data_IF_393110878628
#
_entry.id   IF_393110878628
#
_cell.length_a   1.000
_cell.length_b   1.000
_cell.length_c   1.000
_cell.angle_alpha   90.00
_cell.angle_beta   90.00
_cell.angle_gamma   90.00
#
_symmetry.space_group_name_H-M   'P 1'
#
loop_
_entity.id
_entity.type
_entity.pdbx_description
1 polymer ?
#
# COMPACT_ATOMS: atom_id res chain seq x y z
N UNK A 1 -16.97 -22.88 -27.01
CA UNK A 1 -16.97 -24.37 -26.34
C UNK A 1 -16.42 -24.72 -25.27
N UNK A 2 -16.52 -24.98 -23.66
CA UNK A 2 -17.10 -25.73 -22.70
C UNK A 2 -17.30 -25.51 -21.69
N UNK A 3 -18.29 -24.98 -21.13
CA UNK A 3 -18.78 -25.11 -20.23
C UNK A 3 -18.44 -26.03 -18.38
N UNK A 4 -18.72 -25.61 -17.38
CA UNK A 4 -18.70 -26.32 -16.20
C UNK A 4 -18.54 -25.73 -15.07
N UNK A 5 -19.11 -25.23 -14.39
CA UNK A 5 -20.35 -25.74 -13.41
C UNK A 5 -19.94 -25.66 -11.80
N UNK A 6 -20.31 -24.73 -11.15
CA UNK A 6 -20.78 -24.72 -9.94
C UNK A 6 -20.23 -26.11 -9.21
N UNK A 7 -20.14 -25.79 -7.56
CA UNK A 7 -20.19 -26.72 -6.50
C UNK A 7 -20.41 -25.64 -5.07
N UNK A 8 -21.63 -25.17 -5.14
CA UNK A 8 -21.68 -24.42 -3.77
C UNK A 8 -21.92 -25.79 -2.52
N UNK A 9 -21.19 -25.24 -1.15
CA UNK A 9 -21.46 -26.15 -0.05
C UNK A 9 -21.64 -25.19 1.34
N UNK A 10 -22.79 -24.88 1.40
CA UNK A 10 -23.34 -24.84 2.48
C UNK A 10 -23.44 -25.25 3.88
N UNK A 11 -22.97 -25.17 4.74
CA UNK A 11 -22.96 -25.01 6.07
C UNK A 11 -23.84 -24.15 7.05
N UNK A 12 -24.26 -25.54 8.42
CA UNK A 12 -24.98 -24.41 8.81
C UNK A 12 -24.90 -23.12 9.90
N UNK A 13 -26.26 -22.73 10.14
CA UNK A 13 -26.07 -21.40 10.90
C UNK A 13 -26.45 -21.40 12.59
N UNK A 14 -25.44 -21.81 13.16
CA UNK A 14 -26.19 -21.76 14.68
C UNK A 14 -26.91 -20.39 15.31
N UNK A 15 -28.17 -20.20 15.18
CA UNK A 15 -29.04 -19.10 16.11
C UNK A 15 -28.84 -19.17 17.36
N UNK A 16 -28.54 -18.03 18.01
CA UNK A 16 -28.62 -18.01 19.58
C UNK A 16 -29.55 -16.98 20.17
N UNK A 17 -30.61 -17.50 20.33
CA UNK A 17 -31.86 -16.53 20.79
C UNK A 17 -31.75 -16.15 22.39
N UNK A 18 -31.11 -14.63 22.10
CA UNK A 18 -30.72 -14.50 23.42
C UNK A 18 -32.43 -13.85 24.18
N UNK A 19 -32.96 -14.23 25.01
CA UNK A 19 -34.49 -14.41 25.59
C UNK A 19 -34.63 -12.54 25.85
N UNK A 20 -35.46 -11.61 25.81
CA UNK A 20 -35.89 -10.85 26.45
C UNK A 20 -36.60 -10.80 27.58
N UNK A 21 -36.12 -10.20 28.90
CA UNK A 21 -37.02 -10.24 29.74
C UNK A 21 -37.23 -8.31 29.95
N UNK A 22 -39.07 -8.34 30.14
CA UNK A 22 -39.51 -7.20 30.02
C UNK A 22 -39.48 -6.95 31.32
N UNK A 23 -39.07 -5.70 31.57
CA UNK A 23 -39.33 -4.82 32.81
C UNK A 23 -39.43 -3.62 32.32
N UNK A 24 -41.07 -2.96 32.86
CA UNK A 24 -41.31 -1.38 32.63
C UNK A 24 -40.72 -1.05 33.96
N UNK A 25 -40.06 0.19 33.53
CA UNK A 25 -39.89 1.51 34.20
C UNK A 25 -40.01 2.51 33.87
N UNK A 26 -40.44 4.00 33.65
CA UNK A 26 -40.38 5.37 33.71
C UNK A 26 -39.60 5.78 32.89
N UNK A 27 -40.94 6.75 32.26
CA UNK A 27 -40.52 8.06 31.42
C UNK A 27 -39.48 8.99 32.01
N UNK A 28 -38.29 9.22 31.88
CA UNK A 28 -37.51 10.72 31.58
C UNK A 28 -36.79 10.81 30.60
N UNK A 29 -36.97 11.98 29.46
CA UNK A 29 -36.02 12.12 27.99
C UNK A 29 -35.08 12.42 28.50
N UNK A 30 -34.31 11.92 28.14
CA UNK A 30 -32.86 12.16 27.86
C UNK A 30 -32.47 11.76 26.69
N UNK A 31 -32.37 12.48 25.83
CA UNK A 31 -31.30 11.72 24.20
C UNK A 31 -30.10 12.28 24.64
N UNK A 32 -29.24 11.00 24.93
CA UNK A 32 -28.09 10.61 24.28
C UNK A 32 -27.90 10.50 23.55
N UNK A 33 -26.80 11.51 22.76
CA UNK A 33 -26.41 10.68 21.33
C UNK A 33 -25.78 9.84 21.62
N UNK A 34 -26.22 8.11 20.87
CA UNK A 34 -25.43 7.36 20.49
C UNK A 34 -24.33 7.73 20.14
N UNK A 35 -23.28 7.69 20.88
CA UNK A 35 -22.37 7.27 20.54
C UNK A 35 -21.17 6.37 20.08
N UNK A 36 -21.84 6.53 18.75
CA UNK A 36 -21.40 5.03 17.91
C UNK A 36 -19.68 4.57 17.90
N UNK A 37 -19.08 4.07 18.71
CA UNK A 37 -17.52 3.96 18.69
C UNK A 37 -17.59 3.27 17.24
N UNK A 38 -16.88 4.04 16.73
CA UNK A 38 -16.68 2.80 15.21
C UNK A 38 -15.37 2.35 15.54
N UNK A 39 -15.09 0.68 15.76
CA UNK A 39 -14.61 -0.02 16.05
C UNK A 39 -13.41 0.42 15.51
N UNK A 40 -12.53 0.73 15.87
CA UNK A 40 -11.02 0.99 15.64
C UNK A 40 -10.96 -0.66 14.66
N UNK A 41 -10.75 -0.23 13.49
CA UNK A 41 -9.92 -1.17 12.32
C UNK A 41 -8.46 -1.68 13.02
N UNK A 42 -8.86 -3.19 13.71
CA UNK A 42 -7.67 -3.49 13.85
C UNK A 42 -6.22 -3.41 12.72
N UNK A 43 -5.08 -2.80 13.83
CA UNK A 43 -3.85 -2.61 13.09
C UNK A 43 -3.99 -3.82 12.10
N UNK A 44 -2.80 -3.80 10.80
CA UNK A 44 -2.38 -4.93 10.13
C UNK A 44 -1.40 -6.13 11.00
N UNK A 45 -1.31 -7.08 11.14
CA UNK A 45 -0.24 -7.98 11.43
C UNK A 45 0.62 -7.95 10.74
N UNK A 46 1.99 -7.03 11.93
CA UNK A 46 3.36 -7.50 10.77
C UNK A 46 3.42 -8.83 10.99
N UNK A 47 4.20 -9.69 9.70
CA UNK A 47 4.71 -10.63 9.52
C UNK A 47 5.92 -10.90 10.79
N UNK A 48 5.95 -12.09 11.16
CA UNK A 48 6.66 -12.21 12.19
C UNK A 48 8.69 -12.36 11.47
N UNK A 49 8.70 -12.37 10.12
CA UNK A 49 9.81 -12.35 9.54
C UNK A 49 10.15 -11.20 9.48
N UNK A 50 9.48 -9.61 9.13
CA UNK A 50 9.92 -8.96 8.81
C UNK A 50 10.93 -8.13 9.38
N UNK A 51 10.84 -8.08 11.26
CA UNK A 51 11.86 -7.72 11.96
C UNK A 51 13.54 -8.36 11.60
N UNK A 52 13.33 -9.47 11.43
CA UNK A 52 14.86 -10.22 10.61
C UNK A 52 15.16 -9.49 9.29
N UNK A 53 14.76 -8.84 8.26
CA UNK A 53 15.35 -8.22 7.50
C UNK A 53 15.14 -6.52 7.73
N UNK A 54 15.10 -5.73 8.89
CA UNK A 54 15.07 -4.49 9.28
C UNK A 54 16.46 -3.78 8.90
N UNK A 55 17.72 -4.50 9.48
CA UNK A 55 18.83 -4.01 8.91
C UNK A 55 19.03 -4.06 7.55
N UNK A 56 18.60 -4.84 7.13
CA UNK A 56 18.96 -4.78 5.40
C UNK A 56 17.93 -3.70 4.88
N UNK A 57 17.19 -3.69 4.99
CA UNK A 57 15.78 -2.33 4.46
C UNK A 57 16.78 -0.92 5.13
N UNK A 58 17.56 -1.08 6.16
CA UNK A 58 17.59 0.77 6.76
C UNK A 58 18.99 0.53 5.59
N UNK A 59 19.78 -0.51 6.14
CA UNK A 59 20.87 -0.20 5.30
C UNK A 59 20.61 0.37 3.50
N UNK A 60 20.00 -0.41 2.45
CA UNK A 60 19.62 -0.39 0.99
C UNK A 60 18.95 1.26 1.13
N UNK A 61 17.61 1.35 2.23
CA UNK A 61 17.22 2.93 2.00
C UNK A 61 18.33 4.55 2.56
N UNK A 62 19.13 3.80 3.18
CA UNK A 62 19.71 5.03 4.24
C UNK A 62 20.93 5.41 2.52
N UNK A 63 21.69 4.11 1.75
CA UNK A 63 22.25 4.53 0.38
C UNK A 63 21.61 5.46 -0.41
N UNK A 64 20.30 5.81 -0.08
CA UNK A 64 19.24 6.71 -1.02
C UNK A 64 18.98 8.17 -0.28
N UNK A 65 18.88 8.00 0.93
CA UNK A 65 18.11 8.89 1.84
C UNK A 65 19.02 9.08 2.47
N UNK A 66 19.92 8.78 3.27
CA UNK A 66 20.64 9.00 4.39
C UNK A 66 20.06 8.56 5.19
N UNK A 67 20.27 9.36 6.31
CA UNK A 67 19.81 9.18 7.83
C UNK A 67 18.64 9.44 8.16
N UNK A 68 17.26 10.00 7.08
CA UNK A 68 15.70 10.40 7.18
C UNK A 68 15.57 9.17 6.04
N UNK A 69 15.97 7.94 5.62
CA UNK A 69 15.37 7.20 5.09
C UNK A 69 14.20 6.72 5.59
N UNK A 70 12.79 6.63 4.63
CA UNK A 70 11.04 6.33 5.19
C UNK A 70 11.13 4.74 5.22
N UNK A 71 11.91 3.87 5.84
CA UNK A 71 12.19 2.62 6.58
C UNK A 71 10.97 2.29 6.69
N UNK A 72 10.31 2.88 7.61
CA UNK A 72 8.73 2.45 8.01
C UNK A 72 8.05 2.22 6.77
N UNK A 73 8.07 2.89 5.70
CA UNK A 73 7.15 2.63 4.33
C UNK A 73 8.11 2.00 3.76
N UNK A 74 9.25 1.61 2.89
CA UNK A 74 9.63 1.08 2.73
C UNK A 74 9.61 -0.89 3.10
N UNK A 75 9.33 -1.02 4.84
CA UNK A 75 8.74 -2.00 5.12
C UNK A 75 7.47 -2.22 4.97
N UNK A 76 6.44 -1.38 4.76
CA UNK A 76 5.12 -1.40 4.45
C UNK A 76 4.75 -2.04 3.17
N UNK A 77 5.82 -1.32 1.95
CA UNK A 77 5.48 -1.39 0.72
C UNK A 77 6.06 -3.14 0.47
N UNK A 78 6.98 -3.44 1.29
CA UNK A 78 7.52 -4.70 1.24
C UNK A 78 6.40 -5.66 1.44
N UNK A 79 5.70 -5.43 2.13
CA UNK A 79 4.73 -6.40 3.23
C UNK A 79 3.59 -6.38 2.37
N UNK A 80 3.21 -4.83 1.34
CA UNK A 80 2.26 -5.22 0.71
C UNK A 80 2.06 -6.07 -0.50
N UNK A 81 3.56 -5.49 -0.90
CA UNK A 81 4.16 -6.63 -2.31
C UNK A 81 3.98 -8.23 -2.19
N UNK A 82 5.15 -8.45 -0.80
CA UNK A 82 5.09 -10.23 -0.92
C UNK A 82 5.31 -10.95 0.48
N UNK A 83 4.65 -10.04 1.16
CA UNK A 83 4.61 -10.47 3.14
C UNK A 83 5.63 -10.64 3.47
N UNK A 84 6.55 -10.22 2.67
CA UNK A 84 8.64 -10.31 3.18
C UNK A 84 9.31 -11.83 2.49
N UNK A 85 8.44 -12.32 1.59
CA UNK A 85 8.46 -13.81 1.17
C UNK A 85 9.46 -13.16 -0.23
N UNK A 86 10.97 -13.70 0.04
CA UNK A 86 12.12 -13.73 -1.06
C UNK A 86 11.07 -14.53 -2.40
N UNK A 87 11.01 -15.32 -2.52
CA UNK A 87 10.65 -16.31 -3.64
C UNK A 87 8.78 -16.25 -4.11
N UNK A 88 8.23 -15.02 -3.22
CA UNK A 88 6.79 -14.58 -4.03
C UNK A 88 7.00 -14.46 -5.70
N UNK A 89 5.95 -15.32 -6.16
CA UNK A 89 5.79 -15.55 -7.58
C UNK A 89 4.52 -14.99 -8.35
N UNK A 90 4.15 -14.14 -8.76
CA UNK A 90 3.11 -14.21 -9.37
C UNK A 90 3.00 -14.25 -11.10
N UNK A 91 2.11 -14.81 -11.99
CA UNK A 91 2.33 -14.37 -12.96
C UNK A 91 3.04 -13.77 -13.81
N UNK A 92 3.30 -12.06 -13.41
CA UNK A 92 3.60 -11.16 -13.72
C UNK A 92 4.80 -10.41 -12.93
N UNK A 93 5.20 -10.91 -11.61
CA UNK A 93 6.21 -10.66 -11.10
C UNK A 93 6.39 -11.17 -10.02
N UNK A 94 8.23 -11.27 -9.53
CA UNK A 94 8.81 -12.06 -9.21
C UNK A 94 9.60 -11.08 -7.54
N UNK A 95 9.82 -12.00 -6.67
CA UNK A 95 10.42 -11.89 -5.49
C UNK A 95 10.11 -10.83 -4.49
N UNK A 96 11.05 -10.27 -3.47
CA UNK A 96 10.41 -9.99 -2.65
C UNK A 96 9.50 -8.40 -2.82
N UNK A 97 10.23 -7.80 -3.80
CA UNK A 97 9.47 -5.97 -4.32
C UNK A 97 8.42 -6.77 -5.33
N UNK A 98 8.22 -7.60 -5.93
CA UNK A 98 7.32 -8.14 -7.15
C UNK A 98 7.83 -7.03 -8.66
N UNK A 99 9.06 -7.39 -9.09
CA UNK A 99 9.39 -6.70 -9.76
C UNK A 99 8.58 -7.62 -11.36
N UNK A 100 7.88 -6.90 -11.77
CA UNK A 100 7.67 -7.36 -13.55
C UNK A 100 9.19 -7.41 -14.33
N UNK A 101 9.63 -8.79 -15.13
CA UNK A 101 10.90 -8.88 -15.75
C UNK A 101 10.97 -7.71 -16.75
N UNK A 102 10.11 -7.47 -17.43
CA UNK A 102 10.51 -5.41 -17.92
C UNK A 102 10.88 -4.96 -17.36
N UNK A 103 10.23 -4.25 -15.99
CA UNK A 103 11.00 -3.23 -15.16
C UNK A 103 12.14 -3.59 -14.08
N UNK A 104 12.05 -4.48 -14.27
CA UNK A 104 13.59 -5.31 -13.47
C UNK A 104 15.11 -5.07 -14.42
N UNK A 105 14.51 -5.68 -15.64
CA UNK A 105 15.49 -5.28 -16.87
C UNK A 105 15.91 -3.73 -17.40
N UNK A 106 14.44 -2.92 -17.21
CA UNK A 106 14.66 -1.53 -17.61
C UNK A 106 15.28 -1.04 -16.37
N UNK A 107 14.68 -1.44 -14.80
CA UNK A 107 15.49 -0.56 -13.89
C UNK A 107 17.23 -0.85 -13.99
N UNK A 108 17.66 -2.14 -13.90
CA UNK A 108 19.41 -2.13 -14.12
C UNK A 108 19.96 -1.33 -14.97
N UNK A 109 19.37 -1.45 -16.92
CA UNK A 109 19.82 -0.54 -17.28
C UNK A 109 19.96 0.75 -16.92
N UNK A 110 18.88 1.26 -16.42
CA UNK A 110 18.74 2.80 -15.91
C UNK A 110 20.01 2.83 -14.85
N UNK A 111 20.39 2.25 -14.03
CA UNK A 111 21.49 2.26 -12.86
C UNK A 111 22.16 1.21 -12.59
N UNK A 112 23.28 1.15 -13.93
CA UNK A 112 23.80 0.01 -14.39
C UNK A 112 24.89 -0.13 -12.74
N UNK A 113 25.26 1.25 -12.11
CA UNK A 113 26.36 0.85 -11.32
C UNK A 113 25.78 0.44 -9.79
N UNK A 114 24.66 0.70 -10.06
CA UNK A 114 24.03 0.01 -8.57
C UNK A 114 22.89 -1.15 -9.15
N UNK A 115 22.31 -1.86 -10.03
CA UNK A 115 21.71 -2.82 -10.24
C UNK A 115 22.30 -3.67 -11.19
N UNK A 116 23.70 -3.18 -11.64
CA UNK A 116 23.88 -4.26 -12.77
C UNK A 116 23.92 -5.79 -12.30
N UNK A 117 22.98 -6.37 -13.56
CA UNK A 117 23.00 -8.11 -13.06
C UNK A 117 22.04 -7.94 -12.12
N UNK A 118 21.26 -7.26 -12.29
CA UNK A 118 19.85 -7.34 -10.82
C UNK A 118 18.96 -8.95 -11.05
N UNK A 119 19.12 -9.64 -9.90
CA UNK A 119 18.05 -10.39 -9.66
C UNK A 119 16.79 -10.00 -8.80
N UNK A 120 15.85 -10.07 -8.81
CA UNK A 120 14.38 -10.11 -8.31
C UNK A 120 14.78 -11.16 -7.38
N UNK A 121 14.95 -12.08 -7.41
CA UNK A 121 14.70 -13.32 -6.63
C UNK A 121 15.62 -13.09 -5.11
N UNK A 122 16.68 -12.49 -5.29
CA UNK A 122 17.79 -11.70 -3.93
C UNK A 122 16.96 -10.94 -3.05
N UNK A 123 16.93 -11.45 -2.00
CA UNK A 123 16.36 -10.19 -1.19
C UNK A 123 16.76 -8.82 -0.93
N UNK A 124 17.69 -8.74 -1.06
CA UNK A 124 18.94 -7.38 -0.90
C UNK A 124 18.90 -6.53 -2.15
N UNK A 125 19.09 -7.45 -3.29
CA UNK A 125 19.06 -6.75 -4.69
C UNK A 125 17.34 -6.27 -4.74
N UNK A 126 16.42 -6.64 -4.65
CA UNK A 126 15.36 -6.71 -4.94
C UNK A 126 14.80 -5.18 -3.89
N UNK A 127 15.05 -5.30 -2.48
CA UNK A 127 15.08 -4.24 -1.68
C UNK A 127 15.89 -3.39 -2.32
N UNK A 128 17.03 -2.78 -2.67
CA UNK A 128 17.83 -1.97 -3.42
C UNK A 128 16.87 -1.36 -4.91
N UNK A 129 16.90 -2.25 -5.36
CA UNK A 129 16.07 -1.96 -6.70
C UNK A 129 14.65 -1.55 -6.48
N UNK A 130 13.83 -1.95 -5.49
CA UNK A 130 12.77 -0.76 -4.57
C UNK A 130 12.97 0.11 -4.37
N UNK A 131 14.11 0.47 -3.39
CA UNK A 131 14.35 1.48 -2.62
C UNK A 131 14.51 3.08 -3.65
N UNK A 132 15.48 2.84 -4.94
CA UNK A 132 15.54 2.89 -6.04
C UNK A 132 14.73 3.65 -6.82
N UNK A 133 14.07 2.91 -7.08
CA UNK A 133 13.21 2.87 -8.24
C UNK A 133 11.44 3.56 -7.78
N UNK A 134 11.63 3.80 -5.98
CA UNK A 134 11.07 4.44 -5.20
C UNK A 134 11.16 5.95 -5.25
N UNK A 135 12.16 5.98 -4.74
CA UNK A 135 13.45 7.75 -5.02
C UNK A 135 13.46 7.86 -6.51
N UNK A 136 13.17 7.51 -7.55
CA UNK A 136 13.53 7.86 -8.64
C UNK A 136 11.87 8.19 -9.14
N UNK A 137 10.72 7.36 -9.14
CA UNK A 137 8.97 8.23 -9.19
C UNK A 137 8.58 8.96 -8.17
N UNK A 138 8.99 8.94 -6.50
CA UNK A 138 8.42 10.09 -5.88
C UNK A 138 9.53 11.88 -6.53
N UNK A 139 10.32 11.30 -6.88
CA UNK A 139 11.58 12.36 -7.64
C UNK A 139 10.68 13.49 -8.67
N UNK A 140 10.30 12.45 -9.64
CA UNK A 140 9.62 12.82 -11.01
C UNK A 140 7.95 13.20 -10.68
N UNK A 141 7.23 12.87 -9.82
CA UNK A 141 6.28 12.98 -10.06
C UNK A 141 5.41 13.73 -8.09
N UNK A 142 6.22 14.67 -7.85
CA UNK A 142 6.22 15.55 -6.81
C UNK A 142 4.43 15.62 -6.35
N UNK A 143 4.18 15.86 -5.49
CA UNK A 143 2.94 16.31 -5.17
C UNK A 143 2.50 17.57 -4.20
N UNK A 144 1.45 18.55 -3.52
CA UNK A 144 1.13 19.59 -3.20
C UNK A 144 2.08 19.17 -1.64
N UNK A 145 2.10 17.58 -0.98
CA UNK A 145 2.44 17.42 0.42
C UNK A 145 3.67 16.13 -0.19
N UNK A 146 4.24 15.62 0.97
CA UNK A 146 4.79 14.70 1.11
C UNK A 146 3.93 12.98 1.39
N UNK A 147 2.93 13.20 1.54
CA UNK A 147 1.78 12.59 1.69
C UNK A 147 1.44 12.00 0.39
N UNK A 148 1.12 13.02 -0.58
CA UNK A 148 1.02 13.07 -2.07
C UNK A 148 1.79 12.87 -3.17
N UNK A 149 3.31 13.62 -3.12
CA UNK A 149 4.42 12.60 -3.70
C UNK A 149 4.33 11.15 -3.12
N UNK A 150 4.76 10.32 -2.07
CA UNK A 150 4.33 9.30 -2.19
C UNK A 150 3.32 8.26 -2.48
N UNK A 151 1.71 9.04 -2.38
CA UNK A 151 0.76 8.53 -2.94
C UNK A 151 1.20 8.20 -4.77
N UNK A 152 1.75 9.26 -5.08
CA UNK A 152 1.84 9.26 -6.58
C UNK A 152 3.16 8.15 -7.12
N UNK A 153 4.21 7.97 -6.00
CA UNK A 153 5.19 7.33 -6.32
C UNK A 153 4.74 5.67 -6.41
N UNK A 154 4.63 5.30 -5.17
CA UNK A 154 3.37 4.11 -5.15
C UNK A 154 2.44 4.03 -6.57
N UNK A 155 1.52 4.45 -6.45
CA UNK A 155 0.71 4.57 -7.93
C UNK A 155 1.41 4.24 -9.08
N UNK A 156 2.50 4.81 -9.27
CA UNK A 156 3.44 4.96 -10.25
C UNK A 156 4.29 3.45 -10.44
N UNK A 157 4.55 2.78 -8.92
CA UNK A 157 5.16 1.84 -8.48
C UNK A 157 4.25 0.43 -9.30
N UNK A 158 3.22 0.34 -8.75
CA UNK A 158 2.10 -0.38 -8.48
C UNK A 158 1.23 -0.81 -10.19
N UNK A 159 0.99 0.53 -10.33
CA UNK A 159 0.54 0.73 -11.92
C UNK A 159 1.29 1.01 -13.07
N UNK A 160 2.40 1.63 -13.06
CA UNK A 160 3.44 2.57 -13.81
C UNK A 160 3.16 4.01 -14.24
N UNK A 161 4.16 4.32 -14.36
CA UNK A 161 3.97 5.58 -14.50
C UNK A 161 3.13 6.87 -15.60
N UNK A 162 2.97 6.08 -16.60
CA UNK A 162 2.41 6.60 -17.89
C UNK A 162 0.93 6.56 -17.20
N UNK A 163 0.23 6.12 -16.56
CA UNK A 163 -1.09 5.86 -15.63
C UNK A 163 -1.36 6.82 -15.00
N UNK A 164 -0.99 6.96 -13.76
CA UNK A 164 -0.38 8.13 -13.06
C UNK A 164 -0.53 9.11 -13.73
N UNK A 165 0.38 9.31 -14.78
CA UNK A 165 0.15 10.99 -15.76
C UNK A 165 -1.08 11.13 -16.53
N UNK A 166 -1.71 10.34 -16.64
CA UNK A 166 -3.20 10.01 -17.69
C UNK A 166 -3.98 10.43 -16.47
N UNK A 167 -3.97 10.02 -15.21
CA UNK A 167 -5.08 9.97 -14.34
C UNK A 167 -4.93 11.33 -13.75
N UNK A 168 -3.66 12.18 -13.72
CA UNK A 168 -3.57 13.99 -13.27
C UNK A 168 -3.92 14.13 -14.41
N UNK A 169 -3.68 14.71 -15.56
CA UNK A 169 -4.20 14.88 -16.77
C UNK A 169 -5.91 14.75 -16.79
N UNK A 170 -6.47 13.96 -16.18
CA UNK A 170 -7.85 13.77 -16.00
C UNK A 170 -8.41 14.18 -14.87
N UNK A 171 -7.65 14.50 -14.21
CA UNK A 171 -8.06 15.18 -12.85
C UNK A 171 -8.26 16.71 -12.86
N UNK A 172 -6.75 17.40 -13.82
CA UNK A 172 -6.90 18.83 -13.51
C UNK A 172 -7.94 19.33 -15.12
N UNK A 173 -7.91 18.48 -15.79
CA UNK A 173 -9.19 18.34 -16.62
C UNK A 173 -10.71 18.69 -16.50
N UNK A 174 -10.99 18.07 -15.37
CA UNK A 174 -12.16 17.74 -14.51
C UNK A 174 -12.37 19.25 -13.44
N UNK A 175 -11.17 19.86 -13.10
CA UNK A 175 -10.96 20.92 -12.33
C UNK A 175 -10.65 20.65 -10.84
N UNK A 176 -10.22 19.09 -11.10
CA UNK A 176 -9.68 19.08 -9.28
C UNK A 176 -7.89 18.77 -9.25
N UNK A 177 -7.87 19.26 -8.22
CA UNK A 177 -6.27 19.87 -7.80
C UNK A 177 -5.40 18.71 -8.25
N UNK A 178 -4.44 18.87 -9.25
CA UNK A 178 -3.62 17.42 -10.04
C UNK A 178 -2.31 16.79 -8.93
N UNK A 179 -2.05 17.67 -8.10
CA UNK A 179 -0.71 18.04 -7.25
C UNK A 179 -1.54 17.12 -6.04
N UNK A 180 -2.62 16.46 -5.71
CA UNK A 180 -3.26 16.21 -4.32
C UNK A 180 -3.74 14.76 -4.93
N UNK A 181 -3.71 13.75 -3.93
CA UNK A 181 -3.81 12.37 -4.58
C UNK A 181 -5.13 12.10 -3.19
N UNK A 182 -5.33 12.12 -2.72
CA UNK A 182 -6.57 11.73 -1.71
C UNK A 182 -7.59 12.77 -1.53
N UNK A 183 -8.90 12.12 -2.13
CA UNK A 183 -9.93 13.13 -2.19
C UNK A 183 -9.77 13.62 -4.01
N UNK A 184 -8.56 13.46 -4.58
CA UNK A 184 -8.55 14.27 -5.59
C UNK A 184 -8.34 13.24 -7.43
N UNK A 185 -7.03 13.46 -7.33
CA UNK A 185 -6.59 12.32 -8.48
C UNK A 185 -7.00 10.96 -8.57
N UNK A 186 -7.25 10.47 -7.00
CA UNK A 186 -7.57 9.07 -6.89
C UNK A 186 -9.11 8.52 -7.56
N UNK A 187 -10.02 9.32 -7.55
CA UNK A 187 -11.22 9.18 -8.50
C UNK A 187 -10.94 9.33 -9.48
N UNK A 188 -10.38 10.34 -10.32
CA UNK A 188 -9.50 10.23 -12.11
C UNK A 188 -8.84 9.01 -12.65
N UNK A 189 -9.75 8.14 -13.68
CA UNK A 189 -9.01 7.47 -14.44
C UNK A 189 -9.79 6.30 -15.34
N UNK A 190 -8.72 6.16 -16.27
CA UNK A 190 -9.11 5.44 -17.37
C UNK A 190 -9.09 3.82 -17.26
N UNK A 191 -8.68 3.32 -16.41
CA UNK A 191 -8.04 2.13 -15.90
C UNK A 191 -9.24 1.32 -15.81
N UNK A 192 -9.18 0.28 -16.54
CA UNK A 192 -10.37 -1.33 -15.83
C UNK A 192 -10.18 -0.98 -14.21
N UNK A 193 -11.70 -1.04 -14.23
CA UNK A 193 -12.54 -1.42 -12.82
C UNK A 193 -11.70 -1.78 -11.74
N UNK A 194 -11.04 -2.90 -12.28
CA UNK A 194 -10.45 -4.27 -11.26
C UNK A 194 -8.95 -3.29 -11.09
N UNK A 195 -8.12 -2.83 -12.04
CA UNK A 195 -6.84 -1.81 -12.11
C UNK A 195 -7.24 -1.13 -11.17
N UNK A 196 -7.69 -0.04 -11.20
CA UNK A 196 -8.30 1.06 -10.64
C UNK A 196 -8.47 0.64 -9.42
N UNK A 197 -9.14 -0.54 -8.80
CA UNK A 197 -9.28 -0.67 -6.70
C UNK A 197 -8.38 -1.15 -6.44
N UNK A 198 -6.64 -1.90 -7.20
CA UNK A 198 -5.91 -2.74 -6.77
C UNK A 198 -5.36 -1.29 -6.62
N UNK A 199 -5.06 -0.83 -7.58
CA UNK A 199 -3.58 0.31 -7.29
C UNK A 199 -4.20 1.71 -6.30
N UNK A 200 -5.31 2.14 -6.08
CA UNK A 200 -6.15 2.81 -4.87
C UNK A 200 -6.16 2.09 -3.68
N UNK A 201 -6.17 0.70 -3.42
CA UNK A 201 -6.05 -0.11 -2.15
C UNK A 201 -4.51 -0.22 -2.49
N UNK A 202 -3.96 -0.23 -3.20
CA UNK A 202 -2.12 -0.52 -2.81
C UNK A 202 -1.57 1.18 -2.06
N UNK A 203 -1.89 1.79 -2.79
CA UNK A 203 -1.69 3.02 -2.01
C UNK A 203 -1.95 3.10 -0.34
N UNK A 204 -3.44 3.26 -0.53
CA UNK A 204 -3.84 3.51 1.17
C UNK A 204 -3.99 2.44 1.96
N UNK A 205 -3.33 1.59 1.40
CA UNK A 205 -3.09 0.34 2.68
C UNK A 205 -1.86 0.42 2.43
N UNK A 206 -0.70 0.99 2.26
CA UNK A 206 0.92 1.36 2.50
C UNK A 206 0.56 2.65 3.29
N UNK A 207 0.06 3.43 2.97
CA UNK A 207 0.18 4.91 3.29
C UNK A 207 -0.58 5.59 5.28
N UNK A 208 -1.78 4.55 4.49
CA UNK A 208 -2.81 5.18 6.17
C UNK A 208 -2.68 3.33 6.63
N UNK A 209 -2.40 2.77 6.42
CA UNK A 209 -2.42 1.32 7.43
C UNK A 209 -0.99 0.75 7.56
N UNK A 210 -0.66 0.25 7.05
CA UNK A 210 0.69 -0.35 7.06
C UNK A 210 1.78 0.31 7.88
N UNK A 211 2.56 1.94 7.12
CA UNK A 211 3.52 2.64 6.91
C UNK A 211 3.26 2.94 9.24
N UNK A 212 1.60 3.30 9.13
CA UNK A 212 1.59 3.81 11.14
C UNK A 212 2.01 2.48 11.72
N UNK A 213 1.70 1.18 11.15
CA UNK A 213 1.96 0.13 11.85
C UNK A 213 3.18 -0.36 11.93
N UNK A 214 4.17 0.03 11.16
CA UNK A 214 5.62 -0.62 11.31
C UNK A 214 6.35 0.82 11.78
N UNK A 215 5.75 2.24 12.04
CA UNK A 215 6.23 3.02 13.00
C UNK A 215 5.65 2.70 14.61
N UNK A 216 4.78 2.24 14.59
CA UNK A 216 3.99 1.81 16.26
C UNK A 216 5.11 0.82 16.49
N UNK A 217 5.52 -0.12 15.76
CA UNK A 217 7.12 -1.20 15.55
C UNK A 217 8.30 -1.02 15.74
N UNK A 218 8.28 0.42 15.84
CA UNK A 218 9.94 1.02 16.17
C UNK A 218 11.02 1.37 14.63
N UNK A 219 10.49 1.19 13.47
CA UNK A 219 10.59 1.71 12.09
C UNK A 219 10.83 2.80 12.38
N UNK A 220 11.95 3.65 11.59
CA UNK A 220 12.08 4.87 11.69
C UNK A 220 11.89 5.34 10.00
N UNK A 221 11.73 6.86 10.10
CA UNK A 221 11.14 7.41 9.10
C UNK A 221 10.55 8.59 9.34
N UNK A 222 9.94 9.38 8.57
CA UNK A 222 8.77 10.35 9.08
C UNK A 222 7.56 9.75 8.70
N UNK A 223 6.73 9.94 9.07
CA UNK A 223 5.17 9.44 8.50
C UNK A 223 4.88 10.18 7.36
N UNK A 224 4.82 9.61 6.01
CA UNK A 224 4.05 10.05 4.76
C UNK A 224 3.04 11.52 5.13
N UNK A 225 2.16 10.83 5.39
CA UNK A 225 0.67 11.37 5.74
C UNK A 225 0.20 11.39 6.87
N UNK A 226 -0.26 12.33 7.82
CA UNK A 226 -0.53 12.72 9.08
C UNK A 226 -1.98 11.78 9.10
N UNK A 227 -1.86 11.33 9.73
CA UNK A 227 -3.28 9.92 9.99
C UNK A 227 -3.73 10.43 11.75
N UNK A 228 -4.85 11.53 11.31
CA UNK A 228 -5.64 11.91 12.35
C UNK A 228 -6.22 10.91 13.15
N UNK A 229 -6.33 10.79 14.18
CA UNK A 229 -6.67 9.67 15.12
C UNK A 229 -8.32 9.57 15.24
#
# INVERSE_FOLDING_TARGET
MIRRALHAVLGPSAIRICGCALLVAGVLGGLFPACAARAAEAAPAMPVVAPLHRLMVEREAAEVWGIAAPTARIAAQIHAESLWRPKAASQYAHGMAQFTPATAEWIAAKFPDKLGGFDPWDPVQAVRAMVIYDHWLTTRNPGATECDTWAFGLSAYNGGEGWLRRDRKRAAAQGAEDDVWFGQVEHYTARAGWAKRENRSYVERILLKLEPAYHAAGWSGAPACEVTP
#
